data_IF_860241584359
#
_entry.id   IF_860241584359
#
_cell.length_a   1.000
_cell.length_b   1.000
_cell.length_c   1.000
_cell.angle_alpha   90.00
_cell.angle_beta   90.00
_cell.angle_gamma   90.00
#
_symmetry.space_group_name_H-M   'P 1'
#
loop_
_entity.id
_entity.type
_entity.pdbx_description
1 polymer ?
#
# COMPACT_ATOMS: atom_id res chain seq x y z
N UNK A 1 89.83 -47.76 -14.89
CA UNK A 1 89.85 -46.65 -14.33
C UNK A 1 89.42 -45.52 -15.07
N UNK A 2 88.33 -44.89 -15.36
CA UNK A 2 87.86 -43.88 -15.68
C UNK A 2 86.57 -43.82 -16.03
N UNK A 3 86.25 -42.67 -14.83
CA UNK A 3 84.77 -42.07 -14.68
C UNK A 3 83.95 -41.44 -15.47
N UNK A 4 82.82 -41.46 -16.42
CA UNK A 4 82.46 -40.88 -17.45
C UNK A 4 81.08 -40.18 -16.55
N UNK A 5 81.09 -38.63 -16.90
CA UNK A 5 80.13 -37.81 -15.98
C UNK A 5 78.86 -37.62 -17.24
N UNK A 6 78.10 -38.24 -17.17
CA UNK A 6 76.86 -37.75 -17.91
C UNK A 6 75.93 -36.64 -17.65
N UNK A 7 76.09 -35.74 -18.10
CA UNK A 7 75.04 -34.16 -17.66
C UNK A 7 74.06 -34.02 -18.55
N UNK A 8 72.99 -34.29 -17.14
CA UNK A 8 71.62 -34.43 -17.77
C UNK A 8 71.42 -32.59 -17.69
N UNK A 9 70.95 -32.05 -18.70
CA UNK A 9 70.13 -30.96 -19.05
C UNK A 9 68.79 -31.22 -18.79
N UNK A 10 68.15 -30.38 -17.71
CA UNK A 10 66.50 -30.31 -17.01
C UNK A 10 66.17 -29.09 -17.78
N UNK A 11 65.31 -29.09 -18.65
CA UNK A 11 64.37 -28.10 -19.42
C UNK A 11 63.10 -27.91 -18.63
N UNK A 12 63.54 -27.01 -17.87
CA UNK A 12 61.94 -26.33 -16.99
C UNK A 12 61.27 -25.97 -17.73
N UNK A 13 59.84 -26.59 -18.28
CA UNK A 13 58.81 -26.08 -19.24
C UNK A 13 58.11 -25.15 -17.97
N UNK A 14 57.68 -24.00 -17.84
CA UNK A 14 57.05 -23.08 -17.34
C UNK A 14 55.26 -23.25 -17.62
N UNK A 15 54.68 -24.32 -17.08
CA UNK A 15 53.65 -23.62 -17.60
C UNK A 15 52.89 -22.50 -16.46
N UNK A 16 52.76 -21.58 -17.63
CA UNK A 16 51.55 -20.62 -16.49
C UNK A 16 50.46 -20.73 -16.30
N UNK A 17 49.96 -21.32 -15.66
CA UNK A 17 47.87 -21.45 -15.24
C UNK A 17 47.80 -20.32 -14.88
N UNK A 18 47.44 -19.42 -15.68
CA UNK A 18 46.40 -18.37 -15.19
C UNK A 18 44.83 -18.85 -14.48
N UNK A 19 45.22 -18.67 -13.34
CA UNK A 19 43.39 -19.24 -12.64
C UNK A 19 43.29 -17.72 -12.82
N UNK A 20 41.90 -17.49 -13.83
CA UNK A 20 41.36 -16.68 -13.68
C UNK A 20 40.41 -16.64 -12.45
N UNK A 21 40.80 -16.20 -11.55
CA UNK A 21 39.57 -15.74 -10.36
C UNK A 21 39.12 -15.13 -10.99
N UNK A 22 37.79 -15.63 -11.06
CA UNK A 22 36.18 -15.16 -11.30
C UNK A 22 35.89 -15.24 -9.66
N UNK A 23 36.19 -13.91 -9.63
CA UNK A 23 35.61 -13.55 -8.30
C UNK A 23 33.81 -12.94 -8.72
N UNK A 24 33.15 -14.05 -7.85
CA UNK A 24 31.69 -14.03 -7.53
C UNK A 24 31.74 -12.84 -6.51
N UNK A 25 32.19 -11.44 -6.91
CA UNK A 25 31.69 -10.31 -6.23
C UNK A 25 30.19 -10.21 -6.11
N UNK A 26 29.90 -10.52 -5.11
CA UNK A 26 28.33 -10.09 -4.53
C UNK A 26 28.75 -8.55 -4.29
N UNK A 27 28.23 -8.03 -5.58
CA UNK A 27 28.27 -6.50 -4.83
C UNK A 27 26.98 -6.31 -4.36
N UNK A 28 27.76 -5.38 -3.21
CA UNK A 28 26.86 -5.05 -1.89
C UNK A 28 26.29 -3.67 -2.47
N UNK A 29 24.95 -3.99 -2.42
CA UNK A 29 24.68 -2.35 -2.99
C UNK A 29 24.85 -1.32 -2.65
N UNK A 30 24.74 -0.42 -2.81
CA UNK A 30 25.28 0.86 -2.72
C UNK A 30 24.51 1.47 -1.55
N UNK A 31 23.13 1.81 -2.28
CA UNK A 31 22.10 2.50 -1.33
C UNK A 31 20.58 1.24 -0.80
N UNK A 32 20.30 1.59 0.06
CA UNK A 32 18.95 0.54 -0.07
C UNK A 32 17.37 1.37 -0.19
N UNK A 33 16.40 0.69 -0.16
CA UNK A 33 14.95 1.15 -0.53
C UNK A 33 14.23 0.25 0.47
N UNK A 34 13.65 0.17 1.39
CA UNK A 34 13.02 -0.75 2.31
C UNK A 34 11.25 -0.30 2.15
N UNK A 35 10.63 -1.57 2.81
CA UNK A 35 9.42 -1.58 2.89
C UNK A 35 9.05 -1.85 4.16
N UNK A 36 8.25 -1.10 4.74
CA UNK A 36 7.45 -1.02 6.21
C UNK A 36 6.30 -1.45 6.15
N UNK A 37 5.80 -2.90 6.20
CA UNK A 37 4.41 -3.11 6.42
C UNK A 37 3.82 -4.58 6.99
N UNK A 38 2.54 -4.72 7.44
CA UNK A 38 2.81 -5.82 8.15
C UNK A 38 2.63 -7.82 7.50
N UNK A 39 3.79 -7.84 8.19
CA UNK A 39 4.25 -8.98 7.31
C UNK A 39 3.16 -10.24 8.51
N UNK A 40 2.46 -10.31 9.34
CA UNK A 40 1.93 -11.02 9.84
C UNK A 40 0.28 -10.76 9.58
N UNK A 41 -0.72 -11.84 10.06
CA UNK A 41 -1.93 -11.75 10.39
C UNK A 41 -2.70 -11.35 9.31
N UNK A 42 -3.52 -10.75 8.98
CA UNK A 42 -4.69 -10.88 7.76
C UNK A 42 -3.92 -10.23 6.90
N UNK A 43 -3.31 -9.31 6.56
CA UNK A 43 -2.62 -8.23 5.48
C UNK A 43 -1.19 -9.06 5.19
N UNK A 44 -0.81 -9.97 5.63
CA UNK A 44 0.65 -10.40 5.12
C UNK A 44 0.46 -10.93 3.66
N UNK A 45 -0.45 -11.94 3.15
CA UNK A 45 -0.76 -12.20 1.59
C UNK A 45 -0.37 -11.06 1.14
N UNK A 46 -1.00 -10.10 1.71
CA UNK A 46 -0.79 -8.64 0.53
C UNK A 46 0.60 -8.09 0.58
N UNK A 47 1.23 -8.15 1.77
CA UNK A 47 2.42 -7.38 1.92
C UNK A 47 3.75 -7.87 1.49
N UNK A 48 3.53 -9.69 1.35
CA UNK A 48 4.35 -10.43 0.77
C UNK A 48 3.82 -9.87 -1.13
N UNK A 49 2.96 -10.37 -1.13
CA UNK A 49 2.73 -9.60 -2.50
C UNK A 49 3.18 -8.80 -3.58
N UNK A 50 3.37 -7.64 -2.33
CA UNK A 50 4.04 -6.28 -2.46
C UNK A 50 5.50 -6.50 -2.48
N UNK A 51 5.86 -6.99 -1.48
CA UNK A 51 7.60 -7.00 -1.51
C UNK A 51 8.02 -8.17 -2.93
N UNK A 52 7.13 -8.58 -3.46
CA UNK A 52 8.04 -9.34 -4.36
C UNK A 52 7.83 -8.44 -5.77
N UNK A 53 6.26 -7.19 -5.74
CA UNK A 53 6.17 -6.55 -6.75
C UNK A 53 7.53 -5.97 -6.49
N UNK A 54 7.96 -4.86 -5.71
CA UNK A 54 8.67 -3.94 -5.41
C UNK A 54 10.26 -5.18 -6.16
N UNK A 55 10.66 -6.37 -5.52
CA UNK A 55 11.89 -7.20 -6.03
C UNK A 55 11.59 -7.44 -7.53
N UNK A 56 10.64 -7.44 -8.37
CA UNK A 56 10.53 -7.86 -9.41
C UNK A 56 10.96 -6.05 -10.55
N UNK A 57 10.32 -5.07 -9.71
CA UNK A 57 10.60 -3.83 -10.43
C UNK A 57 12.00 -4.07 -10.42
N UNK A 58 12.78 -3.82 -9.56
CA UNK A 58 14.16 -3.79 -8.84
C UNK A 58 14.83 -4.41 -10.08
N UNK A 59 14.96 -5.73 -9.58
CA UNK A 59 15.12 -6.74 -10.75
C UNK A 59 15.33 -6.47 -12.16
N UNK A 60 13.92 -5.70 -12.89
CA UNK A 60 14.08 -5.50 -13.77
C UNK A 60 14.96 -4.04 -14.20
N UNK A 61 15.11 -3.64 -13.08
CA UNK A 61 15.78 -1.91 -12.97
C UNK A 61 17.26 -2.54 -13.08
N UNK A 62 17.38 -3.80 -13.11
CA UNK A 62 18.83 -4.34 -12.78
C UNK A 62 19.46 -4.00 -11.50
N UNK A 63 18.64 -3.89 -10.38
CA UNK A 63 18.92 -3.26 -9.09
C UNK A 63 20.04 -1.86 -9.21
N UNK A 64 19.31 -0.67 -9.90
CA UNK A 64 20.01 0.17 -10.06
C UNK A 64 19.29 1.48 -10.28
N UNK A 65 20.04 2.50 -9.54
CA UNK A 65 18.67 3.43 -10.14
C UNK A 65 19.84 4.41 -10.33
N UNK A 66 19.61 4.62 -11.73
CA UNK A 66 21.08 5.77 -12.32
C UNK A 66 22.42 5.39 -12.12
N UNK A 67 23.57 5.99 -11.24
CA UNK A 67 24.84 5.36 -11.48
C UNK A 67 24.81 4.35 -9.78
N UNK A 68 24.25 4.49 -9.19
CA UNK A 68 24.03 4.09 -7.58
C UNK A 68 23.25 2.32 -8.09
N UNK A 69 24.04 1.35 -7.51
CA UNK A 69 23.39 -0.08 -7.25
C UNK A 69 22.38 0.12 -5.76
N UNK A 70 21.46 -0.56 -6.26
CA UNK A 70 19.33 -0.64 -5.23
C UNK A 70 19.61 -1.52 -4.27
N UNK A 71 19.99 -2.22 -3.41
CA UNK A 71 18.93 -3.36 -2.39
C UNK A 71 18.11 -2.38 -2.11
N UNK A 72 17.41 -4.02 -1.45
CA UNK A 72 16.41 -3.76 -0.58
C UNK A 72 16.14 -4.64 0.38
N UNK A 73 15.31 -3.78 1.83
CA UNK A 73 14.97 -4.67 2.77
C UNK A 73 13.42 -4.45 3.18
N UNK A 74 13.16 -5.42 3.57
CA UNK A 74 12.02 -5.47 4.30
C UNK A 74 11.68 -5.33 6.27
N UNK A 75 11.07 -5.07 6.34
CA UNK A 75 10.75 -4.24 7.86
C UNK A 75 9.13 -4.73 8.23
N UNK A 76 8.99 -5.66 9.01
CA UNK A 76 7.45 -5.73 9.79
C UNK A 76 7.22 -4.84 10.90
N UNK A 77 5.68 -4.49 10.71
CA UNK A 77 5.52 -3.47 11.44
C UNK A 77 4.53 -4.26 11.97
N UNK A 78 4.23 -5.35 12.06
CA UNK A 78 2.95 -6.18 12.64
C UNK A 78 3.75 -6.70 13.99
N UNK A 79 2.71 -7.32 14.50
CA UNK A 79 3.05 -8.81 15.91
C UNK A 79 2.13 -9.40 15.94
N UNK A 80 2.62 -10.85 16.03
CA UNK A 80 1.71 -12.32 15.81
C UNK A 80 0.59 -11.61 17.17
N UNK A 81 0.58 -11.33 18.11
CA UNK A 81 -0.25 -10.81 19.02
C UNK A 81 -1.62 -9.72 18.98
N UNK A 82 -1.29 -9.08 18.06
CA UNK A 82 -2.27 -8.25 17.54
C UNK A 82 -2.97 -8.45 15.88
N UNK A 83 -1.71 -9.91 14.96
CA UNK A 83 -2.34 -10.20 14.02
C UNK A 83 -2.55 -8.91 12.47
N UNK A 84 -2.28 -7.90 13.24
CA UNK A 84 -1.85 -6.72 12.59
C UNK A 84 -0.72 -5.83 12.53
N UNK A 85 -0.44 -4.65 12.24
CA UNK A 85 0.24 -3.37 12.11
C UNK A 85 0.39 -2.99 13.95
N UNK A 86 1.33 -2.78 14.53
CA UNK A 86 1.19 -2.35 16.02
C UNK A 86 2.19 -1.05 16.02
N UNK A 87 1.66 -0.32 17.28
CA UNK A 87 2.51 1.09 17.33
C UNK A 87 3.77 1.06 17.55
N UNK A 88 4.31 0.23 18.93
CA UNK A 88 5.10 0.19 19.28
C UNK A 88 6.44 -0.12 18.39
N UNK A 89 5.70 -1.19 17.40
CA UNK A 89 6.43 -1.86 16.24
C UNK A 89 6.95 -0.80 15.22
N UNK A 90 5.87 -0.14 14.60
CA UNK A 90 6.17 0.85 13.91
C UNK A 90 7.52 2.31 14.59
N UNK A 91 6.82 2.65 16.31
CA UNK A 91 7.81 3.42 15.88
C UNK A 91 9.62 2.58 16.23
N UNK A 92 9.59 1.70 16.83
CA UNK A 92 10.66 1.06 16.70
C UNK A 92 11.56 0.87 14.89
N UNK A 93 10.71 0.74 13.65
CA UNK A 93 11.08 0.33 12.51
C UNK A 93 11.29 2.30 12.03
N UNK A 94 10.61 2.94 12.36
CA UNK A 94 11.14 4.30 12.33
C UNK A 94 12.72 4.84 12.73
N UNK A 95 12.53 3.77 14.03
CA UNK A 95 14.48 3.96 14.50
C UNK A 95 14.89 3.54 14.07
N UNK A 96 15.30 2.23 13.14
CA UNK A 96 15.67 1.47 12.39
C UNK A 96 16.19 2.04 10.99
N UNK A 97 15.28 2.30 10.54
CA UNK A 97 15.23 3.24 9.48
C UNK A 97 16.38 4.18 9.58
N UNK A 98 16.29 5.01 10.39
CA UNK A 98 17.48 6.63 10.68
C UNK A 98 18.57 6.09 10.59
N UNK A 99 19.07 4.71 11.83
CA UNK A 99 19.67 3.79 11.88
C UNK A 99 20.61 3.72 10.68
N UNK A 100 20.02 3.33 9.82
CA UNK A 100 20.53 2.28 8.80
C UNK A 100 20.72 3.35 7.34
N UNK A 101 22.06 3.71 7.80
CA UNK A 101 22.68 4.89 7.24
C UNK A 101 22.82 4.61 5.41
N UNK A 102 23.23 3.48 4.86
CA UNK A 102 22.64 3.06 3.39
C UNK A 102 21.39 3.14 3.18
N UNK A 103 20.38 3.09 4.03
CA UNK A 103 19.11 3.28 3.70
C UNK A 103 18.51 4.87 3.09
N UNK A 104 17.93 4.92 1.85
CA UNK A 104 17.62 6.00 1.19
C UNK A 104 16.17 6.73 1.11
N UNK A 105 15.70 5.95 1.73
CA UNK A 105 14.02 5.97 1.08
C UNK A 105 13.02 4.71 1.92
N UNK A 106 12.14 4.65 2.48
CA UNK A 106 11.22 4.08 2.77
C UNK A 106 9.79 3.92 1.65
N UNK A 107 9.55 2.45 1.34
CA UNK A 107 8.18 2.57 0.78
C UNK A 107 7.19 1.94 1.69
N UNK A 108 6.30 2.71 1.96
CA UNK A 108 5.00 2.30 3.23
C UNK A 108 4.56 3.32 4.00
N UNK A 109 3.76 2.90 4.60
CA UNK A 109 3.06 1.74 5.52
C UNK A 109 1.28 1.08 4.31
N UNK A 110 1.13 0.13 4.75
CA UNK A 110 -0.07 -0.56 4.52
C UNK A 110 -0.80 0.63 5.39
N UNK A 111 -1.08 0.73 6.59
CA UNK A 111 -2.13 1.26 7.55
C UNK A 111 -1.33 2.75 7.58
N UNK A 112 -2.62 3.42 7.60
CA UNK A 112 -2.28 5.41 8.12
C UNK A 112 -1.59 5.53 9.26
N UNK A 113 -2.58 4.65 10.23
CA UNK A 113 -1.87 4.96 11.75
C UNK A 113 -0.47 4.84 12.09
N UNK A 114 0.04 3.50 11.53
CA UNK A 114 1.57 3.28 11.26
C UNK A 114 2.36 4.54 10.78
N UNK A 115 1.60 4.75 9.60
CA UNK A 115 2.75 6.15 8.75
C UNK A 115 2.56 7.60 9.74
N UNK A 116 1.68 7.89 10.43
CA UNK A 116 1.42 8.75 11.50
C UNK A 116 2.83 8.66 12.54
N UNK A 117 3.37 7.72 12.85
CA UNK A 117 4.24 7.41 13.87
C UNK A 117 5.99 7.48 12.87
N UNK A 118 5.68 6.97 12.01
CA UNK A 118 7.10 6.78 10.79
C UNK A 118 7.14 7.70 10.34
N UNK A 119 6.58 8.88 9.94
CA UNK A 119 6.68 9.92 8.85
C UNK A 119 7.55 11.17 9.64
N UNK A 120 6.96 11.39 10.85
CA UNK A 120 7.30 12.29 11.79
C UNK A 120 9.30 12.04 12.70
N UNK A 121 9.53 10.78 12.47
CA UNK A 121 10.68 10.48 12.86
C UNK A 121 11.49 10.54 11.78
N UNK A 122 11.09 10.24 10.60
CA UNK A 122 11.96 10.07 9.34
C UNK A 122 11.95 11.75 8.84
N UNK A 123 11.20 12.64 9.13
CA UNK A 123 11.40 13.95 9.06
C UNK A 123 12.57 14.70 9.54
N UNK A 124 12.64 13.68 10.63
CA UNK A 124 13.62 14.51 11.56
C UNK A 124 15.23 14.26 11.64
N UNK A 125 14.90 13.31 10.61
CA UNK A 125 16.83 11.96 9.73
C UNK A 125 17.86 13.88 10.18
N UNK A 126 19.18 13.33 11.08
CA UNK A 126 19.89 13.81 11.13
C UNK A 126 20.96 14.61 9.78
N UNK A 127 20.79 13.26 8.69
CA UNK A 127 21.20 13.14 7.13
C UNK A 127 20.27 13.54 6.61
N UNK A 128 19.03 14.36 6.73
CA UNK A 128 18.36 14.92 6.06
C UNK A 128 17.00 14.02 6.03
N UNK A 129 15.91 14.92 5.88
CA UNK A 129 14.48 14.34 5.92
C UNK A 129 14.45 13.00 4.77
N UNK A 130 14.06 11.89 5.48
CA UNK A 130 14.32 10.64 4.42
C UNK A 130 12.88 10.51 4.35
N UNK A 131 12.52 10.39 2.57
CA UNK A 131 11.59 10.00 1.78
C UNK A 131 10.68 9.11 1.92
N UNK A 132 9.64 8.97 2.29
CA UNK A 132 8.25 7.75 2.45
C UNK A 132 7.39 7.76 1.30
N UNK A 133 7.12 6.93 0.48
CA UNK A 133 6.38 6.74 -0.81
C UNK A 133 5.21 5.54 0.12
N UNK A 134 3.99 5.88 0.22
CA UNK A 134 2.44 5.24 0.55
C UNK A 134 2.04 4.73 -0.72
N UNK A 135 1.96 3.14 -0.95
CA UNK A 135 1.15 2.59 -1.86
C UNK A 135 -0.52 2.06 -1.40
N UNK A 136 -0.73 2.56 0.12
CA UNK A 136 -1.88 1.94 0.78
C UNK A 136 -2.57 3.05 1.84
N UNK A 137 -1.83 3.94 2.12
CA UNK A 137 -2.17 5.47 3.56
C UNK A 137 -3.06 5.81 2.35
N UNK A 138 -4.32 5.80 3.16
CA UNK A 138 -5.65 7.02 2.40
C UNK A 138 -5.51 8.22 3.80
N UNK A 139 -5.56 8.14 4.34
CA UNK A 139 -5.71 9.21 5.50
C UNK A 139 -5.74 10.13 4.77
N UNK A 140 -6.35 11.68 4.71
CA UNK A 140 -5.95 13.09 4.22
C UNK A 140 -5.46 13.62 5.80
N UNK A 141 -5.17 13.58 6.81
CA UNK A 141 -4.51 14.21 7.58
C UNK A 141 -3.26 14.24 7.68
N UNK A 142 -2.19 13.20 6.68
CA UNK A 142 -0.90 12.89 6.36
C UNK A 142 -0.69 14.30 6.02
N UNK A 143 -1.40 14.60 5.01
CA UNK A 143 -1.11 15.81 3.68
C UNK A 143 -1.47 17.24 3.79
N UNK A 144 -3.15 16.74 4.23
CA UNK A 144 -3.98 18.02 4.29
C UNK A 144 -4.69 18.37 6.09
N UNK A 145 -5.01 19.50 5.94
CA UNK A 145 -5.50 19.82 6.97
C UNK A 145 -6.77 18.67 7.45
N UNK A 146 -6.78 17.98 8.04
CA UNK A 146 -7.83 17.46 8.97
C UNK A 146 -8.07 17.37 10.52
N UNK A 147 -7.52 16.74 11.29
CA UNK A 147 -7.90 16.96 12.30
C UNK A 147 -6.64 17.77 12.78
N UNK A 148 -6.73 18.01 14.32
CA UNK A 148 -6.01 19.31 14.90
C UNK A 148 -4.95 19.00 14.84
N UNK A 149 -4.15 20.01 14.35
CA UNK A 149 -2.93 20.44 14.32
C UNK A 149 -1.91 19.43 13.31
N UNK A 150 -2.95 18.82 11.99
CA UNK A 150 -2.64 18.20 11.11
C UNK A 150 -2.46 19.01 9.94
N UNK A 151 -1.97 18.42 8.76
CA UNK A 151 -0.42 17.31 8.76
C UNK A 151 0.43 18.21 9.47
N UNK A 152 0.68 18.83 9.83
CA UNK A 152 2.17 20.06 10.49
C UNK A 152 2.82 19.16 11.31
N UNK A 153 2.13 18.63 12.32
CA UNK A 153 2.29 17.84 13.24
C UNK A 153 3.49 16.39 13.05
N UNK A 154 3.18 16.11 11.66
CA UNK A 154 4.40 15.25 10.96
C UNK A 154 5.56 16.01 9.96
N UNK A 155 5.65 17.01 10.02
CA UNK A 155 6.59 17.71 9.96
C UNK A 155 7.19 18.69 10.31
N UNK A 156 7.98 18.36 11.46
CA UNK A 156 8.47 19.08 12.54
C UNK A 156 9.53 19.81 12.16
N UNK A 157 10.13 19.40 10.63
CA UNK A 157 11.21 20.48 10.17
C UNK A 157 10.67 21.59 9.45
N UNK A 158 9.35 21.26 8.93
CA UNK A 158 8.61 21.87 7.52
C UNK A 158 8.57 21.37 5.93
N UNK A 159 9.80 20.29 6.37
CA UNK A 159 10.06 20.00 4.85
C UNK A 159 9.06 18.71 4.50
N UNK A 160 8.25 18.43 3.93
CA UNK A 160 7.43 17.26 3.54
C UNK A 160 7.84 16.38 2.34
N UNK A 161 7.70 15.18 3.69
CA UNK A 161 9.02 13.86 2.99
C UNK A 161 7.81 12.96 2.97
N UNK A 162 7.04 12.99 2.96
CA UNK A 162 5.76 11.95 2.54
C UNK A 162 4.86 11.76 1.44
N UNK A 163 5.05 11.17 0.63
CA UNK A 163 3.67 10.87 -0.78
C UNK A 163 3.24 9.72 -0.92
N UNK A 164 2.20 9.49 -1.60
CA UNK A 164 1.44 8.08 -2.07
C UNK A 164 1.11 8.47 -3.37
N UNK A 165 1.15 7.39 -3.89
CA UNK A 165 0.84 6.53 -5.14
C UNK A 165 -0.85 6.68 -5.37
N UNK A 166 -1.81 6.38 -4.04
CA UNK A 166 -2.88 6.00 -4.07
C UNK A 166 -3.72 7.67 -3.84
N UNK A 167 -5.36 7.53 -4.12
CA UNK A 167 -5.33 8.83 -3.17
C UNK A 167 -6.28 8.59 -2.05
N UNK A 168 -6.96 10.13 -1.84
CA UNK A 168 -7.06 10.17 -0.37
C UNK A 168 -8.50 9.48 0.19
N UNK A 169 -8.73 9.50 1.39
CA UNK A 169 -10.28 8.99 1.53
C UNK A 169 -11.50 9.70 1.21
N UNK A 170 -10.76 11.27 1.71
CA UNK A 170 -11.67 12.30 1.25
C UNK A 170 -12.31 12.25 -0.37
N UNK A 171 -11.63 11.61 -1.19
CA UNK A 171 -12.13 11.50 -2.58
C UNK A 171 -12.58 9.93 -2.23
N UNK A 172 -12.28 8.82 -1.95
CA UNK A 172 -13.14 7.62 -1.86
C UNK A 172 -14.54 8.05 -1.40
N UNK A 173 -14.44 8.81 -0.16
CA UNK A 173 -15.94 8.87 0.84
C UNK A 173 -16.59 9.70 -0.44
N UNK A 174 -16.16 10.23 -1.07
CA UNK A 174 -17.38 11.05 -1.69
C UNK A 174 -17.34 10.07 -3.20
N UNK A 175 -16.68 9.38 -3.50
CA UNK A 175 -17.33 8.30 -4.83
C UNK A 175 -18.15 7.40 -4.11
N UNK A 176 -17.71 7.04 -3.39
CA UNK A 176 -18.53 5.85 -2.39
C UNK A 176 -20.01 6.39 -2.11
N UNK A 177 -20.11 7.78 -1.58
CA UNK A 177 -21.42 8.24 -1.65
C UNK A 177 -22.26 8.26 -2.98
N UNK A 178 -21.36 9.44 -3.96
CA UNK A 178 -22.12 9.70 -5.37
C UNK A 178 -22.03 8.35 -6.02
N UNK A 179 -21.65 7.11 -5.65
CA UNK A 179 -22.03 5.21 -5.99
C UNK A 179 -23.50 5.44 -5.35
N UNK A 180 -23.33 5.18 -3.83
CA UNK A 180 -24.34 5.10 -3.14
C UNK A 180 -25.94 5.53 -3.67
N UNK A 181 -25.72 7.17 -3.67
CA UNK A 181 -26.96 7.30 -4.84
C UNK A 181 -26.95 7.13 -5.87
N UNK A 182 -26.41 6.55 -6.85
CA UNK A 182 -26.52 6.62 -8.31
C UNK A 182 -27.69 5.10 -8.24
N UNK A 183 -27.20 4.30 -7.26
CA UNK A 183 -27.91 2.96 -7.42
C UNK A 183 -29.06 2.99 -6.46
N UNK A 184 -29.61 3.98 -6.16
CA UNK A 184 -30.72 4.19 -5.47
C UNK A 184 -31.21 4.16 -3.88
N UNK A 185 -29.50 4.59 -3.18
CA UNK A 185 -29.54 4.31 -1.69
C UNK A 185 -30.29 5.50 -0.95
N UNK A 186 -31.37 5.85 0.30
CA UNK A 186 -31.34 6.73 0.46
C UNK A 186 -31.09 6.51 1.94
N UNK A 187 -31.30 5.69 2.83
CA UNK A 187 -30.94 5.74 4.09
C UNK A 187 -29.64 4.55 4.53
N UNK A 188 -28.58 4.89 5.45
CA UNK A 188 -27.33 4.54 5.19
C UNK A 188 -27.19 4.48 6.64
N UNK A 189 -26.77 3.24 7.25
CA UNK A 189 -25.68 3.40 8.70
C UNK A 189 -24.47 3.03 8.63
N UNK A 190 -23.98 3.53 8.71
CA UNK A 190 -22.44 3.97 8.84
C UNK A 190 -21.79 3.51 10.10
N UNK A 191 -20.84 2.30 9.61
CA UNK A 191 -19.84 1.69 11.19
C UNK A 191 -18.10 2.39 10.86
N UNK A 192 -17.59 2.30 11.81
CA UNK A 192 -16.11 2.20 11.54
C UNK A 192 -15.18 1.00 12.50
N UNK A 193 -13.70 0.92 12.24
CA UNK A 193 -13.03 0.01 13.08
C UNK A 193 -12.39 0.77 13.96
N UNK A 194 -12.66 1.70 14.60
CA UNK A 194 -12.03 2.67 15.62
C UNK A 194 -10.56 3.00 14.89
N UNK A 195 -9.96 2.62 13.98
CA UNK A 195 -8.59 3.12 13.91
C UNK A 195 -8.77 4.30 13.16
N UNK A 196 -7.46 4.98 12.68
CA UNK A 196 -7.35 6.58 11.98
C UNK A 196 -7.63 6.24 10.64
N UNK A 197 -7.69 5.14 9.97
CA UNK A 197 -7.82 5.13 8.53
C UNK A 197 -9.60 5.03 8.68
N UNK A 198 -10.11 4.13 9.53
CA UNK A 198 -11.69 3.41 9.73
C UNK A 198 -12.30 4.85 9.53
N UNK A 199 -11.89 5.62 10.68
CA UNK A 199 -12.29 6.82 10.88
C UNK A 199 -12.78 7.81 10.20
N UNK A 200 -11.28 7.64 9.55
CA UNK A 200 -11.31 8.51 8.33
C UNK A 200 -12.22 8.37 7.12
N UNK A 201 -12.62 7.57 6.50
CA UNK A 201 -13.12 7.06 5.39
C UNK A 201 -14.56 7.28 5.56
N UNK A 202 -14.74 6.92 6.94
CA UNK A 202 -16.19 6.99 7.17
C UNK A 202 -16.87 8.33 7.79
N UNK A 203 -16.35 9.42 8.12
CA UNK A 203 -16.03 10.48 8.42
C UNK A 203 -16.61 11.47 7.20
N UNK A 204 -15.32 10.68 5.98
CA UNK A 204 -15.52 11.38 4.30
C UNK A 204 -16.52 10.99 3.80
N UNK A 205 -17.07 9.36 4.08
CA UNK A 205 -18.55 8.79 3.20
C UNK A 205 -19.70 9.77 3.94
N UNK A 206 -19.47 9.97 5.45
CA UNK A 206 -20.55 10.33 6.06
C UNK A 206 -20.97 12.04 5.65
N UNK A 207 -19.96 12.81 5.61
CA UNK A 207 -20.00 14.05 5.11
C UNK A 207 -20.43 14.16 3.74
N UNK A 208 -20.02 13.33 2.81
CA UNK A 208 -20.28 13.37 1.46
C UNK A 208 -21.88 12.76 1.21
N UNK A 209 -22.12 11.68 1.90
CA UNK A 209 -23.56 11.26 1.82
C UNK A 209 -24.67 12.34 2.43
N UNK A 210 -24.34 13.04 3.52
CA UNK A 210 -25.11 14.30 3.56
C UNK A 210 -25.27 16.02 2.88
N UNK A 211 -24.00 15.86 1.89
CA UNK A 211 -24.27 16.73 1.44
C UNK A 211 -24.99 16.15 -0.08
N UNK A 212 -25.10 14.86 -0.41
CA UNK A 212 -26.11 14.45 -1.38
C UNK A 212 -27.49 14.34 -1.21
N UNK A 213 -28.00 14.46 0.63
CA UNK A 213 -29.09 14.23 0.70
C UNK A 213 -29.60 12.39 1.41
N UNK A 214 -28.54 12.18 1.36
CA UNK A 214 -28.75 10.31 2.01
C UNK A 214 -28.69 11.04 3.17
N UNK A 215 -30.34 9.99 3.74
CA UNK A 215 -29.92 10.40 5.05
C UNK A 215 -29.36 9.29 6.23
N UNK A 216 -27.98 9.71 6.99
CA UNK A 216 -27.46 9.15 7.69
C UNK A 216 -27.93 8.75 9.17
N UNK A 217 -27.92 7.12 9.19
CA UNK A 217 -28.60 6.78 10.08
C UNK A 217 -28.08 6.67 11.67
N UNK A 218 -26.65 6.67 11.24
CA UNK A 218 -25.61 6.27 12.57
C UNK A 218 -25.25 7.58 13.07
N UNK A 219 -25.20 7.64 14.93
CA UNK A 219 -24.63 8.68 15.39
C UNK A 219 -23.32 8.86 15.09
N UNK A 220 -22.94 10.30 15.28
CA UNK A 220 -21.49 11.18 15.01
C UNK A 220 -21.32 11.00 13.61
N UNK A 221 -19.97 11.76 13.46
CA UNK A 221 -19.66 12.55 11.80
C UNK A 221 -18.64 11.00 11.32
N UNK A 222 -18.61 9.80 11.87
CA UNK A 222 -17.77 8.66 11.15
C UNK A 222 -18.29 8.06 11.39
N UNK A 223 -20.01 7.58 11.50
CA UNK A 223 -20.71 6.70 12.07
C UNK A 223 -20.51 5.49 13.60
N UNK A 224 -20.63 4.36 13.91
CA UNK A 224 -20.44 3.72 15.07
C UNK A 224 -19.33 2.49 15.13
N UNK A 225 -18.14 2.56 15.92
CA UNK A 225 -17.05 2.18 15.97
C UNK A 225 -17.68 0.30 16.71
N UNK A 226 -17.37 -0.48 15.90
CA UNK A 226 -17.44 -1.75 16.29
C UNK A 226 -16.07 -2.83 17.16
N UNK A 227 -16.31 -3.52 17.97
CA UNK A 227 -15.47 -3.87 18.66
C UNK A 227 -14.76 -4.93 17.95
N UNK A 228 -13.83 -5.21 17.75
CA UNK A 228 -12.83 -5.94 16.46
C UNK A 228 -12.62 -7.31 17.82
N UNK A 229 -12.49 -7.27 19.16
CA UNK A 229 -12.71 -8.33 19.95
C UNK A 229 -14.35 -9.34 20.25
N UNK A 230 -15.14 -8.73 19.66
CA UNK A 230 -16.43 -9.12 19.89
C UNK A 230 -16.66 -10.30 19.23
N UNK A 231 -17.44 -11.59 19.77
CA UNK A 231 -17.35 -13.26 19.16
C UNK A 231 -18.41 -12.94 18.40
N UNK A 232 -19.32 -12.10 18.50
CA UNK A 232 -20.63 -11.42 17.35
C UNK A 232 -20.91 -10.13 17.30
N UNK A 233 -21.58 -10.23 16.41
CA UNK A 233 -22.17 -9.02 16.27
C UNK A 233 -23.67 -8.95 15.91
N UNK A 234 -24.36 -9.40 16.91
CA UNK A 234 -25.97 -9.51 16.98
C UNK A 234 -26.59 -8.42 17.27
N UNK A 235 -26.65 -7.70 18.25
CA UNK A 235 -26.59 -6.42 19.26
C UNK A 235 -26.70 -5.31 18.22
N UNK A 236 -25.25 -5.58 17.59
CA UNK A 236 -24.82 -4.10 16.80
C UNK A 236 -26.34 -4.42 15.48
N UNK A 237 -26.18 -5.54 14.71
CA UNK A 237 -27.38 -5.72 13.59
C UNK A 237 -28.46 -5.87 13.84
N UNK A 238 -29.54 -6.15 14.69
CA UNK A 238 -30.23 -5.94 15.54
C UNK A 238 -30.63 -4.42 15.61
N UNK A 239 -29.70 -3.35 16.39
CA UNK A 239 -30.03 -1.83 16.57
C UNK A 239 -30.54 -1.39 15.10
N UNK A 240 -29.35 -1.96 14.08
CA UNK A 240 -28.86 -1.37 12.86
C UNK A 240 -30.85 -1.39 12.22
N UNK A 241 -31.10 -2.98 12.26
CA UNK A 241 -32.18 -3.45 11.00
C UNK A 241 -33.42 -2.50 11.62
N UNK A 242 -33.34 -2.24 12.80
CA UNK A 242 -34.73 -1.38 13.71
C UNK A 242 -34.61 -0.36 12.94
N UNK A 243 -33.63 0.56 12.37
CA UNK A 243 -33.43 2.04 11.58
C UNK A 243 -33.77 2.02 10.22
N UNK A 244 -34.09 0.59 10.00
CA UNK A 244 -34.51 0.56 8.64
C UNK A 244 -32.94 0.72 7.30
N UNK A 245 -32.23 0.69 7.52
CA UNK A 245 -31.28 1.28 5.84
C UNK A 245 -31.41 0.03 4.98
N UNK A 246 -31.19 1.14 3.72
CA UNK A 246 -31.36 0.42 2.43
C UNK A 246 -29.67 -0.01 2.26
N UNK A 247 -28.52 0.51 2.93
CA UNK A 247 -26.98 0.57 2.68
C UNK A 247 -26.88 0.91 4.14
N UNK A 248 -25.82 -0.75 4.37
CA UNK A 248 -24.77 -0.48 5.49
C UNK A 248 -23.07 -0.01 5.18
N UNK A 249 -22.83 1.22 5.22
CA UNK A 249 -21.23 1.36 4.73
C UNK A 249 -20.28 0.95 5.73
N UNK A 250 -18.98 0.33 5.31
CA UNK A 250 -18.39 0.44 6.58
C UNK A 250 -16.52 1.22 6.04
N UNK A 251 -16.91 2.00 7.10
CA UNK A 251 -14.76 2.22 7.27
C UNK A 251 -14.07 1.24 8.22
N UNK A 252 -13.23 0.33 7.58
CA UNK A 252 -12.23 -0.07 8.52
C UNK A 252 -11.15 -1.02 7.46
N UNK A 253 -10.92 -1.79 7.67
CA UNK A 253 -9.86 -3.19 7.39
C UNK A 253 -10.47 -4.09 8.00
N UNK A 254 -10.17 -5.38 6.80
CA UNK A 254 -10.43 -6.83 7.06
C UNK A 254 -10.43 -7.45 8.60
N UNK A 255 -8.83 -7.26 8.70
CA UNK A 255 -8.01 -7.20 10.09
C UNK A 255 -8.48 -7.46 11.34
N UNK A 256 -9.50 -6.48 11.41
CA UNK A 256 -10.17 -6.10 12.69
C UNK A 256 -11.58 -6.87 12.85
N UNK A 257 -11.36 -8.16 12.57
CA UNK A 257 -12.97 -8.93 12.47
C UNK A 257 -14.03 -8.90 11.70
N UNK A 258 -13.43 -8.24 10.66
CA UNK A 258 -14.28 -7.91 9.72
C UNK A 258 -15.33 -9.40 8.92
N UNK A 259 -13.99 -10.62 8.71
CA UNK A 259 -14.69 -11.67 8.65
C UNK A 259 -16.44 -11.98 9.07
N UNK A 260 -16.28 -11.66 10.88
CA UNK A 260 -17.30 -12.14 11.63
C UNK A 260 -18.55 -10.84 11.11
N UNK A 261 -18.05 -9.58 11.16
CA UNK A 261 -18.95 -8.65 10.54
C UNK A 261 -19.68 -8.43 9.63
N UNK A 262 -19.11 -9.03 8.37
CA UNK A 262 -19.56 -9.62 7.04
C UNK A 262 -20.33 -10.61 7.57
N UNK A 263 -20.57 -11.78 7.99
CA UNK A 263 -21.03 -12.95 8.43
C UNK A 263 -22.27 -12.38 9.15
N UNK A 264 -22.43 -11.69 10.14
CA UNK A 264 -23.73 -11.32 10.72
C UNK A 264 -24.20 -10.16 10.13
N UNK A 265 -23.67 -9.20 9.41
CA UNK A 265 -23.98 -8.48 8.38
C UNK A 265 -25.48 -9.36 7.97
N UNK A 266 -25.19 -10.25 7.39
CA UNK A 266 -25.80 -11.00 6.53
C UNK A 266 -27.13 -11.84 7.28
N UNK A 267 -26.71 -12.57 7.72
CA UNK A 267 -27.01 -13.17 9.31
C UNK A 267 -28.89 -12.32 9.51
N UNK A 268 -28.40 -11.12 9.76
CA UNK A 268 -29.20 -10.05 10.62
C UNK A 268 -30.46 -9.27 9.70
N UNK A 269 -29.36 -9.04 8.60
CA UNK A 269 -29.81 -7.88 7.69
C UNK A 269 -30.18 -8.56 6.28
N UNK A 270 -30.20 -9.73 6.25
CA UNK A 270 -30.15 -10.49 4.96
C UNK A 270 -28.94 -10.26 4.04
N UNK A 271 -29.14 -10.78 3.00
CA UNK A 271 -28.20 -10.75 1.31
C UNK A 271 -27.68 -9.21 1.44
N UNK A 272 -26.62 -9.59 0.37
CA UNK A 272 -26.59 -7.96 -0.32
C UNK A 272 -27.27 -7.30 -1.25
N UNK A 273 -28.59 -7.89 -1.69
CA UNK A 273 -29.04 -7.58 -2.84
C UNK A 273 -30.82 -7.14 -1.87
N UNK A 274 -30.96 -7.25 -0.47
CA UNK A 274 -31.64 -6.69 0.40
C UNK A 274 -31.45 -6.04 1.22
N UNK A 275 -30.21 -5.69 1.90
CA UNK A 275 -29.48 -4.08 2.57
C UNK A 275 -27.81 -4.28 1.62
N UNK A 276 -27.75 -3.46 0.72
CA UNK A 276 -26.91 -3.01 0.59
C UNK A 276 -25.51 -3.00 1.55
N UNK A 277 -23.95 -3.67 0.81
CA UNK A 277 -23.12 -3.75 2.12
C UNK A 277 -21.76 -2.76 1.10
N UNK A 278 -21.33 -1.86 1.49
CA UNK A 278 -20.05 -1.00 0.95
C UNK A 278 -19.06 -1.04 1.70
N UNK A 279 -17.87 -1.22 1.45
CA UNK A 279 -16.78 -1.53 2.16
C UNK A 279 -15.66 -0.45 1.45
N UNK A 280 -14.68 -0.12 2.09
CA UNK A 280 -13.85 0.67 1.47
C UNK A 280 -12.39 -0.07 1.32
N UNK A 281 -11.33 0.28 0.49
CA UNK A 281 -9.87 -0.59 -0.12
C UNK A 281 -9.46 -1.33 1.46
N UNK A 282 -10.00 -0.92 2.41
CA UNK A 282 -8.83 -1.84 3.62
C UNK A 282 -9.68 -3.49 3.59
N UNK A 283 -10.79 -3.71 2.70
CA UNK A 283 -11.08 -4.91 2.66
C UNK A 283 -10.87 -5.69 0.95
N UNK A 284 -10.37 -4.89 0.13
CA UNK A 284 -10.00 -5.57 -1.21
C UNK A 284 -8.74 -6.43 -1.34
N UNK A 285 -8.63 -7.37 -1.80
CA UNK A 285 -7.53 -8.12 -2.08
C UNK A 285 -7.55 -9.07 -1.00
N UNK A 286 -8.28 -9.47 -0.07
CA UNK A 286 -8.14 -10.19 0.86
C UNK A 286 -8.85 -11.82 0.59
N UNK A 287 -8.08 -13.01 0.45
CA UNK A 287 -8.61 -14.19 0.10
C UNK A 287 -10.08 -14.80 0.96
N UNK A 288 -9.30 -14.67 2.07
CA UNK A 288 -10.32 -14.94 3.16
C UNK A 288 -11.53 -14.27 3.18
N UNK A 289 -11.90 -12.48 2.98
CA UNK A 289 -13.21 -11.97 2.24
C UNK A 289 -13.92 -12.59 1.69
N UNK A 290 -12.75 -12.66 0.27
CA UNK A 290 -13.40 -13.20 -0.89
C UNK A 290 -13.83 -14.79 -0.80
N UNK A 291 -13.79 -15.52 -0.31
CA UNK A 291 -13.82 -16.83 0.12
C UNK A 291 -15.44 -16.84 1.10
N UNK A 292 -16.01 -15.65 1.39
CA UNK A 292 -17.35 -15.79 2.44
C UNK A 292 -17.76 -15.90 1.27
N UNK A 293 -19.58 -16.73 1.37
CA UNK A 293 -20.44 -16.62 0.90
C UNK A 293 -21.47 -15.54 1.06
N UNK A 294 -20.93 -14.66 2.38
CA UNK A 294 -21.77 -13.21 2.72
C UNK A 294 -21.24 -12.01 1.74
N UNK A 295 -19.63 -12.39 1.36
CA UNK A 295 -19.09 -11.28 0.98
C UNK A 295 -20.56 -10.97 -0.59
N UNK A 296 -21.15 -11.72 -1.23
CA UNK A 296 -21.43 -11.67 -2.21
C UNK A 296 -22.27 -10.64 -2.65
N UNK A 297 -22.13 -9.71 -3.66
CA UNK A 297 -22.71 -8.54 -3.78
C UNK A 297 -22.65 -7.75 -3.46
N UNK A 298 -21.58 -7.63 -2.60
CA UNK A 298 -21.10 -6.86 -1.34
C UNK A 298 -20.25 -6.18 -2.72
N UNK A 299 -20.22 -4.26 -2.26
CA UNK A 299 -19.67 -3.38 -3.45
C UNK A 299 -18.20 -2.86 -2.13
N UNK A 300 -17.29 -2.71 -3.12
CA UNK A 300 -15.93 -2.06 -2.32
C UNK A 300 -15.62 -0.94 -3.45
N UNK A 301 -14.84 -0.17 -2.97
CA UNK A 301 -14.08 0.81 -3.65
C UNK A 301 -12.79 0.64 -3.08
N UNK A 302 -12.23 1.73 -4.44
CA UNK A 302 -10.24 1.10 -4.46
C UNK A 302 -9.50 2.56 -4.86
N UNK A 303 -8.82 3.04 -4.16
CA UNK A 303 -8.25 4.44 -4.42
C UNK A 303 -7.25 4.00 -5.38
N UNK A 304 -7.71 4.45 -6.71
CA UNK A 304 -6.70 4.41 -7.96
C UNK A 304 -7.53 3.10 -8.68
N UNK A 305 -7.27 2.70 -10.03
CA UNK A 305 -7.67 1.91 -10.76
C UNK A 305 -6.86 0.50 -9.90
N UNK A 306 -7.97 -0.05 -10.37
CA UNK A 306 -8.08 -1.65 -10.03
C UNK A 306 -7.22 -2.47 -10.90
N UNK A 307 -6.54 -3.79 -10.66
CA UNK A 307 -5.64 -4.00 -11.53
C UNK A 307 -6.11 -4.81 -12.77
N UNK A 308 -7.32 -5.31 -12.86
CA UNK A 308 -8.09 -5.63 -14.34
C UNK A 308 -8.73 -4.14 -14.69
N UNK A 309 -8.22 -2.90 -14.05
CA UNK A 309 -8.48 -2.12 -15.38
C UNK A 309 -7.28 -1.38 -15.61
N UNK A 310 -5.86 -1.63 -15.29
CA UNK A 310 -5.06 -1.17 -16.35
C UNK A 310 -5.07 -1.05 -17.06
N UNK A 311 -4.05 -0.28 -18.56
CA UNK A 311 -4.02 -0.18 -19.76
C UNK A 311 -3.47 -1.79 -20.42
N UNK A 312 -4.28 -1.84 -21.62
CA UNK A 312 -3.51 -2.90 -22.27
C UNK A 312 -2.42 -2.32 -22.81
N UNK A 313 -1.51 -3.57 -23.64
CA UNK A 313 -0.47 -3.40 -24.50
C UNK A 313 0.64 -2.31 -23.85
N UNK A 314 0.99 -1.93 -22.29
CA UNK A 314 1.98 -1.10 -22.19
C UNK A 314 2.56 -1.58 -21.05
N UNK A 315 3.23 -1.06 -19.96
CA UNK A 315 4.14 -1.25 -19.16
C UNK A 315 3.50 -1.96 -18.36
N UNK A 316 2.45 -1.57 -17.70
CA UNK A 316 1.18 -2.21 -16.50
C UNK A 316 0.74 -3.58 -17.18
N UNK A 317 0.73 -3.92 -18.21
CA UNK A 317 0.04 -5.30 -18.75
C UNK A 317 1.36 -6.27 -18.43
N UNK A 318 2.41 -5.81 -19.26
CA UNK A 318 3.87 -6.35 -19.11
C UNK A 318 4.40 -6.75 -17.93
N UNK A 319 4.06 -5.78 -16.82
CA UNK A 319 4.82 -6.06 -15.42
C UNK A 319 3.81 -7.47 -14.76
N UNK A 320 2.37 -7.23 -15.09
CA UNK A 320 1.87 -8.56 -14.17
C UNK A 320 1.72 -9.75 -15.01
N UNK A 321 2.12 -9.46 -16.51
CA UNK A 321 2.45 -10.68 -16.88
C UNK A 321 4.06 -11.18 -16.51
N UNK A 322 5.24 -10.24 -16.24
CA UNK A 322 6.32 -10.91 -15.52
C UNK A 322 6.44 -11.06 -14.11
N UNK A 323 5.33 -10.30 -13.45
CA UNK A 323 4.96 -11.08 -12.29
C UNK A 323 4.52 -12.96 -12.26
N UNK A 324 3.17 -12.78 -12.56
CA UNK A 324 2.96 -13.95 -12.77
C UNK A 324 3.89 -15.43 -13.31
N UNK A 325 4.96 -14.58 -14.31
CA UNK A 325 6.29 -15.50 -14.67
C UNK A 325 7.35 -15.07 -13.76
N UNK A 326 7.25 -15.05 -12.72
CA UNK A 326 8.11 -14.99 -11.81
C UNK A 326 7.73 -15.44 -10.77
N UNK A 327 6.88 -15.79 -10.28
CA UNK A 327 6.41 -16.24 -8.65
C UNK A 327 4.65 -17.36 -9.17
N UNK A 328 4.37 -17.39 -10.03
CA UNK A 328 3.95 -18.58 -10.69
C UNK A 328 2.00 -18.26 -10.04
N UNK A 329 1.83 -16.95 -9.53
CA UNK A 329 0.65 -16.31 -9.18
C UNK A 329 0.39 -14.70 -9.41
N UNK A 330 -0.83 -14.49 -9.94
CA UNK A 330 -1.08 -13.10 -9.99
C UNK A 330 -0.98 -12.17 -8.97
N UNK A 331 -0.73 -10.74 -8.47
CA UNK A 331 -0.24 -9.94 -7.78
C UNK A 331 -2.03 -10.09 -6.72
N UNK A 332 -2.00 -10.44 -5.42
CA UNK A 332 -3.34 -10.88 -4.50
C UNK A 332 -4.26 -9.45 -4.58
N UNK A 333 -3.58 -8.16 -4.85
CA UNK A 333 -4.65 -7.37 -4.61
C UNK A 333 -3.85 -5.94 -5.94
N UNK A 334 -4.38 -4.95 -5.91
CA UNK A 334 -3.94 -3.92 -6.45
C UNK A 334 -3.25 -3.18 -6.20
N UNK A 335 -3.14 -2.89 -4.41
CA UNK A 335 -1.71 -2.59 -3.48
C UNK A 335 -0.56 -3.18 -3.79
N UNK A 336 -1.02 -4.54 -3.83
CA UNK A 336 0.72 -5.21 -4.64
C UNK A 336 1.52 -4.33 -5.53
N UNK A 337 0.65 -3.94 -6.76
CA UNK A 337 1.33 -3.51 -8.19
C UNK A 337 1.55 -2.05 -7.89
N UNK A 338 0.85 -1.62 -6.81
CA UNK A 338 1.07 0.37 -6.30
C UNK A 338 2.45 0.36 -5.36
N UNK A 339 2.43 -0.84 -4.67
CA UNK A 339 4.03 -0.95 -4.07
C UNK A 339 4.96 -0.92 -4.95
N UNK A 340 5.18 -1.43 -6.17
CA UNK A 340 5.97 -1.19 -7.47
C UNK A 340 6.09 -0.28 -7.78
N UNK A 341 4.89 0.61 -8.32
CA UNK A 341 4.51 2.04 -8.35
C UNK A 341 5.50 2.85 -7.50
N UNK A 342 5.46 2.71 -6.33
CA UNK A 342 6.33 3.49 -5.48
C UNK A 342 7.48 3.63 -4.99
N UNK A 343 8.25 2.20 -5.74
CA UNK A 343 9.11 1.52 -5.70
C UNK A 343 9.82 2.55 -7.11
N UNK A 344 9.13 2.44 -8.12
CA UNK A 344 9.45 2.83 -9.25
C UNK A 344 9.74 4.68 -9.33
N UNK A 345 9.45 4.76 -8.40
CA UNK A 345 9.03 6.86 -8.24
C UNK A 345 10.30 6.89 -7.28
N UNK A 346 10.52 6.24 -6.45
CA UNK A 346 12.00 6.05 -5.47
C UNK A 346 13.01 6.24 -6.15
N UNK A 347 13.14 4.48 -7.31
CA UNK A 347 14.10 4.85 -7.74
C UNK A 347 14.81 5.79 -8.86
N UNK A 348 13.23 6.31 -9.49
CA UNK A 348 13.38 7.72 -10.47
C UNK A 348 14.04 8.77 -9.49
N UNK A 349 13.66 8.76 -8.07
CA UNK A 349 14.45 10.27 -7.24
C UNK A 349 15.90 9.78 -6.97
N UNK A 350 16.33 8.15 -6.69
CA UNK A 350 17.60 8.39 -6.88
C UNK A 350 18.31 8.80 -7.87
N UNK A 351 18.02 8.01 -8.61
CA UNK A 351 18.49 8.36 -10.19
C UNK A 351 19.29 9.61 -10.63
N UNK A 352 18.15 10.44 -9.94
CA UNK A 352 18.46 12.18 -10.29
C UNK A 352 19.05 12.77 -9.13
N UNK A 353 19.60 12.00 -8.13
CA UNK A 353 20.16 12.66 -6.36
C UNK A 353 21.55 12.40 -6.66
N UNK A 354 22.03 12.83 -5.44
CA UNK A 354 23.50 12.48 -5.16
C UNK A 354 23.79 11.32 -4.51
N UNK A 355 22.81 10.31 -4.17
CA UNK A 355 22.53 9.19 -3.64
C UNK A 355 22.21 9.36 -2.15
N UNK A 356 22.37 10.84 -1.34
CA UNK A 356 22.05 11.26 0.27
C UNK A 356 20.68 11.08 0.17
N UNK A 357 20.07 10.84 1.84
CA UNK A 357 18.51 10.92 1.79
C UNK A 357 18.19 12.37 1.49
N UNK A 358 19.05 13.34 1.85
CA UNK A 358 19.03 14.92 1.48
C UNK A 358 18.48 15.25 -0.37
N UNK A 359 19.56 14.28 -0.52
CA UNK A 359 19.34 14.43 -2.42
C UNK A 359 18.30 13.88 -3.15
N UNK A 360 17.96 12.38 -2.12
CA UNK A 360 16.55 11.95 -2.98
C UNK A 360 15.72 13.03 -2.54
N UNK A 361 15.08 13.32 -1.25
CA UNK A 361 14.43 14.31 -1.08
C UNK A 361 14.14 15.69 -1.98
N UNK A 362 15.03 16.20 -2.35
CA UNK A 362 15.04 17.32 -3.12
C UNK A 362 14.63 16.77 -4.43
N UNK A 363 14.94 15.44 -4.64
CA UNK A 363 14.70 15.05 -6.29
C UNK A 363 13.47 14.35 -6.42
N UNK A 364 12.64 14.21 -5.22
CA UNK A 364 10.71 14.24 -5.17
C UNK A 364 10.39 14.84 -5.79
N UNK A 365 10.29 16.51 -5.37
CA UNK A 365 9.74 17.61 -5.77
C UNK A 365 8.95 17.34 -7.07
N UNK A 366 9.74 17.22 -8.43
CA UNK A 366 9.88 17.38 -9.62
C UNK A 366 9.48 15.75 -10.35
N UNK A 367 9.53 14.70 -9.34
CA UNK A 367 9.59 12.87 -9.99
C UNK A 367 7.88 13.20 -11.09
N UNK A 368 7.65 12.92 -11.59
CA UNK A 368 7.14 12.05 -12.78
C UNK A 368 7.56 11.09 -13.33
N UNK A 369 6.83 10.36 -13.57
CA UNK A 369 6.83 8.81 -14.05
C UNK A 369 5.42 8.87 -15.47
N UNK A 370 6.03 8.73 -16.74
CA UNK A 370 4.99 8.73 -17.60
C UNK A 370 4.03 7.57 -17.65
N UNK A 371 2.79 7.64 -17.93
CA UNK A 371 1.91 6.75 -18.02
C UNK A 371 2.31 5.25 -18.66
N UNK A 372 2.87 5.62 -19.58
CA UNK A 372 3.67 4.80 -20.96
C UNK A 372 4.57 4.20 -20.05
N UNK A 373 5.54 4.89 -19.09
CA UNK A 373 6.34 3.59 -18.17
C UNK A 373 5.79 2.89 -16.99
N UNK A 374 4.80 3.78 -16.20
CA UNK A 374 4.16 3.19 -15.15
C UNK A 374 3.74 1.52 -15.22
N UNK A 375 4.02 1.06 -14.07
CA UNK A 375 3.74 -0.36 -13.99
C UNK A 375 2.27 -0.22 -13.25
N UNK A 376 1.26 0.92 -13.28
CA UNK A 376 0.01 1.03 -13.21
C UNK A 376 -0.52 1.79 -14.21
N UNK A 377 -0.03 2.21 -15.43
CA UNK A 377 -0.11 2.31 -16.66
C UNK A 377 -1.17 4.04 -16.04
N UNK A 378 -1.02 4.92 -15.13
CA UNK A 378 -0.99 6.00 -15.07
C UNK A 378 -0.02 6.60 -15.06
N UNK A 379 -0.43 7.93 -14.76
CA UNK A 379 0.94 9.26 -14.90
C UNK A 379 0.68 9.16 -13.36
N UNK A 380 1.91 9.31 -12.81
CA UNK A 380 2.43 9.30 -11.34
C UNK A 380 3.01 10.62 -11.07
N UNK A 381 2.09 11.53 -10.55
CA UNK A 381 2.99 13.08 -10.29
C UNK A 381 1.97 13.64 -9.21
N UNK A 382 2.75 14.05 -8.16
CA UNK A 382 2.35 14.24 -6.89
C UNK A 382 1.93 15.88 -6.90
N UNK A 383 1.08 16.46 -6.13
CA UNK A 383 0.75 17.74 -5.84
C UNK A 383 1.81 18.12 -4.67
N UNK A 384 1.72 19.78 -4.38
CA UNK A 384 2.43 19.69 -3.40
C UNK A 384 2.10 19.18 -2.63
N UNK A 385 1.45 18.65 -1.64
CA UNK A 385 1.70 18.13 -0.15
C UNK A 385 1.88 16.56 -0.29
N UNK A 386 2.53 16.08 -1.63
CA UNK A 386 2.71 14.60 -1.92
C UNK A 386 2.00 13.51 -2.26
N UNK A 387 0.57 14.13 -2.33
CA UNK A 387 -0.66 13.63 -2.71
C UNK A 387 -0.63 13.43 -4.32
N UNK A 388 -1.24 11.90 -4.87
CA UNK A 388 -1.05 11.73 -6.23
C UNK A 388 -2.27 12.47 -7.05
N UNK A 389 -1.99 12.91 -8.23
CA UNK A 389 -2.27 13.97 -8.38
C UNK A 389 -4.39 13.24 -9.24
N UNK A 390 -3.93 12.54 -9.70
CA UNK A 390 -5.05 11.32 -10.03
C UNK A 390 -6.18 11.55 -8.81
N UNK A 391 -7.08 11.52 -8.80
CA UNK A 391 -8.47 11.10 -8.35
C UNK A 391 -9.51 10.04 -8.07
N UNK A 392 -9.34 8.95 -9.52
CA UNK A 392 -9.78 7.77 -9.86
C UNK A 392 -10.50 7.05 -8.72
N UNK A 393 -11.55 6.42 -8.68
CA UNK A 393 -11.71 5.43 -7.50
C UNK A 393 -12.53 4.65 -8.44
N UNK A 394 -11.95 3.32 -8.23
CA UNK A 394 -12.76 2.10 -8.85
C UNK A 394 -13.34 1.57 -8.21
N UNK A 395 -14.62 1.42 -8.11
CA UNK A 395 -16.14 0.46 -7.80
C UNK A 395 -16.36 -0.28 -7.95
N UNK A 396 -15.87 -1.49 -7.21
CA UNK A 396 -16.04 -3.11 -7.49
C UNK A 396 -17.13 -3.85 -6.85
N UNK A 397 -17.70 -4.97 -7.10
CA UNK A 397 -18.77 -5.83 -6.40
C UNK A 397 -18.09 -6.94 -6.69
N UNK A 398 -18.35 -7.82 -4.93
CA UNK A 398 -18.12 -9.43 -5.10
C UNK A 398 -18.87 -10.29 -5.88
N UNK A 399 -18.44 -11.08 -6.67
CA UNK A 399 -18.88 -11.78 -7.45
C UNK A 399 -18.19 -12.97 -8.11
N UNK A 400 -18.85 -14.38 -7.70
CA UNK A 400 -18.14 -15.68 -8.05
C UNK A 400 -17.13 -15.74 -6.71
N UNK A 401 -16.96 -14.85 -5.75
CA UNK A 401 -15.80 -15.20 -5.07
C UNK A 401 -14.31 -13.81 -5.42
N UNK A 402 -14.76 -13.14 -6.33
CA UNK A 402 -13.61 -12.36 -7.38
C UNK A 402 -14.15 -11.03 -6.96
N UNK A 403 -13.35 -9.95 -7.04
CA UNK A 403 -13.32 -8.40 -7.23
C UNK A 403 -13.82 -8.44 -9.11
N UNK A 404 -15.08 -7.97 -9.00
CA UNK A 404 -15.17 -7.23 -10.33
C UNK A 404 -15.58 -5.76 -10.35
N UNK A 405 -15.18 -5.42 -11.59
CA UNK A 405 -15.27 -3.83 -11.98
C UNK A 405 -16.85 -3.64 -12.16
N UNK A 406 -17.03 -2.08 -11.52
CA UNK A 406 -18.64 -1.74 -11.03
C UNK A 406 -18.27 -0.62 -12.45
N UNK A 407 -17.49 0.54 -11.85
CA UNK A 407 -17.49 1.51 -12.72
C UNK A 407 -16.59 2.12 -11.84
N UNK A 408 -16.13 3.72 -12.81
CA UNK A 408 -15.01 4.19 -12.63
C UNK A 408 -15.22 5.65 -12.09
N UNK A 409 -15.24 6.53 -10.64
CA UNK A 409 -15.73 7.84 -10.53
C UNK A 409 -14.35 8.84 -10.64
N UNK A 410 -14.41 9.82 -11.12
CA UNK A 410 -13.12 10.46 -11.16
C UNK A 410 -13.68 12.04 -10.00
N UNK A 411 -13.25 11.76 -8.94
CA UNK A 411 -13.82 13.64 -8.00
C UNK A 411 -13.62 14.48 -7.96
N UNK A 412 -13.98 15.45 -8.73
CA UNK A 412 -13.96 16.72 -9.07
C UNK A 412 -12.81 17.56 -8.38
#
# INVERSE_FOLDING_TARGET
MKKNRLKVAVVALAASVSLVLSSCSSSSSDLFIASDLPLQGGSADQSKSTNNAIKLLLKQAGNKAGEFSVGFREYDNSTAAKGSWDDAQCAKNAQAHVAAKDEVAVMGTYNSGCAKIIVPVLNQDPDGPMVMVSNANTNPGLTKAWDAGEPEKYYPTGARNYYRVVTTDDNQGNAAAEFAQSIGVKRVYVLNDRQTYGIGVARSFTSAAKALGLTVLSDGDAGVGWDDKAPNYEALFTKIKATKPDMVYVGGIFDLNGGQLVKDKVKYLGDNTKVKFMMPDGFTGYPDFLALPEAAGAYLSFTGLSIDQFPKGGAAEKFQADYLAEYGEAPTSSFSVYGAAAAQVLLAAIAKSDGTRKGVFEAMKGIVVPASESVVGTELRFDENGDIVSRDITILNVTDGKETFVTKITVK
#
